data_IF_689947368965
#
_entry.id   IF_689947368965
#
_cell.length_a   1.000
_cell.length_b   1.000
_cell.length_c   1.000
_cell.angle_alpha   90.00
_cell.angle_beta   90.00
_cell.angle_gamma   90.00
#
_symmetry.space_group_name_H-M   'P 1'
#
loop_
_entity.id
_entity.type
_entity.pdbx_description
1 polymer ?
#
# COMPACT_ATOMS: atom_id res chain seq x y z
N UNK A 1 33.40 6.97 -13.69
CA UNK A 1 31.71 6.42 -13.20
C UNK A 1 31.99 4.93 -13.09
N UNK A 2 31.93 4.58 -11.99
CA UNK A 2 31.99 3.52 -11.73
C UNK A 2 30.60 2.36 -11.79
N UNK A 3 30.42 1.48 -12.72
CA UNK A 3 29.71 0.67 -12.83
C UNK A 3 29.06 0.11 -11.53
N UNK A 4 27.91 0.56 -11.06
CA UNK A 4 27.14 -0.10 -9.98
C UNK A 4 26.57 -1.69 -10.32
N UNK A 5 27.74 -3.02 -10.84
CA UNK A 5 27.03 -4.08 -10.88
C UNK A 5 25.87 -4.65 -9.60
N UNK A 6 24.68 -4.87 -9.98
CA UNK A 6 23.74 -5.04 -9.35
C UNK A 6 24.14 -6.66 -8.91
N UNK A 7 24.64 -6.97 -7.57
CA UNK A 7 24.10 -8.32 -7.00
C UNK A 7 22.92 -9.27 -7.27
N UNK A 8 23.24 -10.17 -7.85
CA UNK A 8 21.72 -10.94 -7.95
C UNK A 8 21.78 -11.57 -6.66
N UNK A 9 20.78 -11.33 -5.70
CA UNK A 9 20.15 -12.16 -4.38
C UNK A 9 20.12 -13.09 -4.43
N UNK A 10 21.28 -14.20 -4.11
CA UNK A 10 20.75 -15.96 -4.01
C UNK A 10 19.79 -15.82 -3.54
N UNK A 11 18.82 -16.67 -3.82
CA UNK A 11 17.80 -16.81 -2.66
C UNK A 11 18.05 -17.65 -1.63
N UNK A 12 18.22 -16.30 -0.20
CA UNK A 12 18.43 -16.74 0.74
C UNK A 12 17.54 -18.56 1.09
N UNK A 13 18.16 -19.49 1.79
CA UNK A 13 17.31 -20.76 2.23
C UNK A 13 16.42 -20.05 3.17
N UNK A 14 15.07 -20.58 2.72
CA UNK A 14 13.94 -20.95 3.48
C UNK A 14 14.23 -20.70 5.02
N UNK A 15 13.85 -19.57 6.09
CA UNK A 15 13.95 -20.15 7.53
C UNK A 15 13.08 -21.10 8.12
N UNK A 16 13.15 -21.80 8.80
CA UNK A 16 12.44 -22.67 9.67
C UNK A 16 10.90 -22.50 10.05
N UNK A 17 10.78 -21.25 10.16
CA UNK A 17 9.55 -20.63 10.69
C UNK A 17 8.95 -20.59 9.11
N UNK A 18 9.18 -20.16 7.71
CA UNK A 18 8.58 -19.70 6.82
C UNK A 18 8.18 -21.43 6.26
N UNK A 19 9.52 -22.18 6.66
CA UNK A 19 9.21 -23.49 6.24
C UNK A 19 7.68 -24.40 7.22
N UNK A 20 7.80 -24.14 8.18
CA UNK A 20 6.55 -24.37 9.00
C UNK A 20 5.38 -23.52 8.94
N UNK A 21 5.50 -22.18 8.66
CA UNK A 21 3.99 -22.28 8.09
C UNK A 21 3.80 -22.47 6.27
N UNK A 22 4.36 -22.93 5.52
CA UNK A 22 4.32 -23.42 4.33
C UNK A 22 4.03 -24.65 4.08
N UNK A 23 4.41 -25.46 5.32
CA UNK A 23 4.29 -26.74 5.14
C UNK A 23 2.87 -27.35 6.52
N UNK A 24 2.42 -26.13 7.04
CA UNK A 24 0.79 -25.87 7.44
C UNK A 24 0.03 -25.96 6.46
N UNK A 25 0.30 -24.77 5.69
CA UNK A 25 -0.94 -24.33 4.87
C UNK A 25 -0.99 -25.65 3.35
N UNK A 26 0.09 -25.79 3.24
CA UNK A 26 -0.05 -27.32 2.55
C UNK A 26 -0.56 -28.42 2.75
N UNK A 27 -0.91 -28.50 4.38
CA UNK A 27 -1.10 -29.64 5.03
C UNK A 27 -2.81 -29.48 5.11
N UNK A 28 -3.18 -28.29 5.09
CA UNK A 28 -4.51 -27.15 5.52
C UNK A 28 -4.67 -26.43 4.49
N UNK A 29 -4.99 -27.06 2.85
CA UNK A 29 -4.94 -25.98 1.50
C UNK A 29 -6.00 -24.99 2.45
N UNK A 30 -7.36 -25.40 2.90
CA UNK A 30 -8.64 -24.65 2.59
C UNK A 30 -8.48 -23.79 4.03
N UNK A 31 -7.33 -24.04 5.20
CA UNK A 31 -7.39 -23.20 6.50
C UNK A 31 -6.98 -21.22 5.91
N UNK A 32 -8.05 -20.90 6.33
CA UNK A 32 -8.00 -19.44 6.00
C UNK A 32 -7.16 -18.59 6.85
N UNK A 33 -6.87 -19.21 8.45
CA UNK A 33 -6.44 -18.77 9.27
C UNK A 33 -4.91 -19.10 8.94
N UNK A 34 -4.38 -20.28 8.53
CA UNK A 34 -2.85 -20.74 8.19
C UNK A 34 -2.58 -19.65 6.86
N UNK A 35 -3.42 -19.65 6.17
CA UNK A 35 -3.19 -18.55 5.08
C UNK A 35 -3.29 -17.14 5.61
N UNK A 36 -3.73 -16.84 6.35
CA UNK A 36 -3.69 -15.33 7.05
C UNK A 36 -2.10 -15.48 7.48
N UNK A 37 -1.37 -15.93 8.26
CA UNK A 37 -0.73 -16.29 9.07
C UNK A 37 0.90 -16.59 8.26
N UNK A 38 0.99 -16.74 7.79
CA UNK A 38 1.72 -16.85 6.17
C UNK A 38 1.42 -15.61 5.12
N UNK A 39 0.99 -14.83 5.21
CA UNK A 39 0.73 -13.56 4.38
C UNK A 39 0.85 -12.69 5.37
N UNK A 40 0.87 -12.55 7.02
CA UNK A 40 1.28 -11.77 7.51
C UNK A 40 3.07 -11.71 7.73
N UNK A 41 3.03 -12.99 8.10
CA UNK A 41 4.83 -13.37 7.62
C UNK A 41 5.47 -12.92 7.14
N UNK A 42 5.02 -13.15 5.69
CA UNK A 42 5.47 -12.82 4.24
C UNK A 42 5.35 -11.17 4.09
N UNK A 43 4.49 -10.20 4.25
CA UNK A 43 4.51 -9.34 4.64
C UNK A 43 5.24 -8.71 5.19
N UNK A 44 5.58 -8.93 6.63
CA UNK A 44 6.63 -8.86 7.46
C UNK A 44 8.62 -8.74 7.04
N UNK A 45 8.65 -9.80 6.27
CA UNK A 45 9.64 -10.27 5.26
C UNK A 45 9.66 -9.34 4.24
N UNK A 46 9.00 -8.26 4.02
CA UNK A 46 9.66 -7.53 2.21
C UNK A 46 8.97 -8.57 1.26
N UNK A 47 7.80 -9.50 1.24
CA UNK A 47 7.67 -10.28 0.71
C UNK A 47 5.41 -9.75 0.32
N UNK A 48 5.26 -8.33 0.00
CA UNK A 48 3.91 -8.17 -0.53
C UNK A 48 3.17 -8.75 -0.98
N UNK A 49 3.50 -8.93 -2.45
CA UNK A 49 2.81 -9.84 -3.51
C UNK A 49 2.55 -11.06 -2.80
N UNK A 50 3.53 -12.06 -2.46
CA UNK A 50 2.84 -13.12 -1.81
C UNK A 50 2.28 -13.03 -0.77
N UNK A 51 2.35 -12.24 0.36
CA UNK A 51 1.16 -12.33 0.74
C UNK A 51 0.04 -11.81 0.74
N UNK A 52 -0.16 -10.56 -0.10
CA UNK A 52 -1.12 -10.77 -1.19
C UNK A 52 -2.06 -11.83 -1.77
N UNK A 53 -0.97 -12.66 -2.33
CA UNK A 53 -1.61 -14.02 -2.84
C UNK A 53 -2.46 -15.13 -1.84
N UNK A 54 -2.03 -15.08 -0.91
CA UNK A 54 -2.27 -15.96 0.42
C UNK A 54 -3.64 -14.98 1.02
N UNK A 55 -3.56 -14.09 0.58
CA UNK A 55 -4.66 -13.33 1.64
C UNK A 55 -6.46 -13.16 0.29
N UNK A 56 -5.09 -13.70 -0.96
CA UNK A 56 -6.59 -13.75 -1.83
C UNK A 56 -7.18 -15.30 -1.88
N UNK A 57 -6.00 -16.13 -1.76
CA UNK A 57 -6.55 -17.27 -1.66
C UNK A 57 -7.05 -18.08 -0.37
N UNK A 58 -7.30 -16.98 0.76
CA UNK A 58 -8.09 -17.21 2.25
C UNK A 58 -8.96 -16.40 1.86
N UNK A 59 -9.28 -15.83 0.75
CA UNK A 59 -10.51 -15.21 0.49
C UNK A 59 -10.74 -13.49 1.30
N UNK A 60 -9.45 -12.90 2.13
CA UNK A 60 -9.38 -11.95 2.78
C UNK A 60 -9.84 -10.96 2.96
N UNK A 61 -10.68 -9.75 3.26
CA UNK A 61 -10.89 -8.65 2.71
C UNK A 61 -9.64 -7.79 3.49
N UNK A 62 -9.29 -6.58 3.20
CA UNK A 62 -8.43 -5.52 3.75
C UNK A 62 -8.75 -4.55 4.23
N UNK A 63 -8.93 -4.07 5.66
CA UNK A 63 -9.70 -3.00 6.13
C UNK A 63 -8.65 -1.91 6.15
N UNK A 64 -9.11 -0.64 5.26
CA UNK A 64 -8.35 0.64 5.46
C UNK A 64 -9.27 1.60 5.87
N UNK A 65 -8.31 2.06 6.47
CA UNK A 65 -9.03 3.39 7.21
C UNK A 65 -8.95 5.16 6.53
N UNK A 66 -9.99 5.62 6.29
CA UNK A 66 -9.88 6.84 5.52
C UNK A 66 -10.12 8.39 6.60
N UNK A 67 -9.80 9.30 6.21
CA UNK A 67 -10.28 10.29 7.00
C UNK A 67 -10.85 11.15 5.82
N UNK A 68 -12.34 11.34 6.12
CA UNK A 68 -13.29 12.21 5.22
C UNK A 68 -13.89 13.68 6.07
N UNK A 69 -13.95 14.29 5.19
CA UNK A 69 -14.65 15.93 5.59
C UNK A 69 -16.16 15.52 5.45
N UNK A 70 -17.39 15.83 6.32
CA UNK A 70 -18.57 15.48 5.67
C UNK A 70 -19.05 16.60 4.66
N UNK A 71 -18.55 18.10 4.93
CA UNK A 71 -19.47 19.11 4.44
C UNK A 71 -19.15 19.00 2.64
N UNK A 72 -17.74 18.24 2.32
CA UNK A 72 -17.49 18.10 0.72
C UNK A 72 -17.46 16.44 0.33
N UNK A 73 -17.40 15.75 1.14
CA UNK A 73 -17.06 14.94 1.10
C UNK A 73 -15.74 13.94 0.47
N UNK A 74 -14.86 14.78 0.73
CA UNK A 74 -13.41 14.85 0.13
C UNK A 74 -12.85 14.07 1.25
N UNK A 75 -11.46 13.30 0.94
CA UNK A 75 -10.54 12.42 1.87
C UNK A 75 -9.58 13.22 2.00
N UNK A 76 -8.84 12.93 3.05
CA UNK A 76 -7.26 13.71 3.32
C UNK A 76 -6.38 13.23 2.71
N UNK A 77 -6.01 13.99 1.77
CA UNK A 77 -3.86 13.35 1.51
C UNK A 77 -2.85 13.05 3.11
N UNK A 78 -3.55 13.47 4.37
CA UNK A 78 -2.47 13.61 5.17
C UNK A 78 -1.47 14.16 5.11
N UNK A 79 -0.73 14.21 5.56
CA UNK A 79 0.26 15.56 5.96
C UNK A 79 1.27 15.48 4.54
N UNK A 80 1.23 16.58 4.07
CA UNK A 80 2.25 16.46 2.60
C UNK A 80 3.49 17.46 3.06
N UNK A 81 4.76 17.28 2.79
CA UNK A 81 5.76 18.15 3.02
C UNK A 81 5.94 18.93 1.77
N UNK A 82 5.39 20.23 2.31
CA UNK A 82 6.04 21.14 0.81
C UNK A 82 7.31 20.77 0.46
N UNK A 83 7.77 21.06 -1.10
CA UNK A 83 9.55 20.96 -1.11
C UNK A 83 10.10 22.19 -0.87
N UNK A 84 9.54 23.77 -0.49
CA UNK A 84 9.69 24.97 -0.45
C UNK A 84 10.19 25.65 0.91
N UNK A 85 11.43 25.35 0.98
CA UNK A 85 12.29 26.75 2.05
C UNK A 85 11.28 27.07 2.97
N UNK A 86 10.04 26.52 3.87
CA UNK A 86 8.74 27.06 4.54
C UNK A 86 7.88 26.27 5.00
N UNK A 87 7.63 26.20 6.26
CA UNK A 87 7.11 25.01 7.30
C UNK A 87 5.64 25.32 7.13
N UNK A 88 5.14 25.30 5.68
CA UNK A 88 3.45 25.01 5.35
C UNK A 88 3.13 23.82 5.50
N UNK A 89 2.69 23.30 6.36
CA UNK A 89 2.11 22.02 6.37
C UNK A 89 1.17 22.31 5.47
N UNK A 90 1.22 21.76 4.20
CA UNK A 90 -0.92 21.80 3.61
C UNK A 90 -1.44 20.37 3.91
N UNK A 91 -2.26 20.55 4.28
CA UNK A 91 -3.48 19.39 4.36
C UNK A 91 -4.15 19.07 2.49
N UNK A 92 -3.96 18.43 1.80
CA UNK A 92 -4.44 18.73 0.46
C UNK A 92 -6.24 17.43 0.69
N UNK A 93 -7.01 17.76 -0.03
CA UNK A 93 -8.02 16.78 0.06
C UNK A 93 -8.72 16.63 -1.50
N UNK A 94 -8.81 15.39 -1.43
CA UNK A 94 -9.29 14.82 -3.31
C UNK A 94 -10.27 13.89 -2.68
N UNK A 95 -10.97 13.51 -3.86
CA UNK A 95 -11.82 12.07 -4.08
C UNK A 95 -11.03 10.80 -3.71
N UNK A 96 -9.83 10.82 -3.81
CA UNK A 96 -9.16 9.65 -3.41
C UNK A 96 -8.62 9.49 -1.90
N UNK A 97 -7.63 10.58 -1.50
CA UNK A 97 -7.15 10.48 -0.27
C UNK A 97 -6.36 9.74 0.04
N UNK A 98 -5.83 9.44 0.92
CA UNK A 98 -4.77 8.80 2.23
C UNK A 98 -5.47 7.45 2.35
N UNK A 99 -4.95 6.44 2.41
CA UNK A 99 -5.95 4.85 3.00
C UNK A 99 -4.81 4.77 4.35
N UNK A 100 -5.16 4.53 5.67
CA UNK A 100 -4.38 4.01 6.56
C UNK A 100 -4.79 2.45 6.29
N UNK A 101 -3.68 1.59 6.69
CA UNK A 101 -3.74 -0.05 7.15
C UNK A 101 -3.95 -0.51 8.23
N UNK A 102 -3.38 0.29 9.27
CA UNK A 102 -3.81 0.50 10.80
C UNK A 102 -4.48 1.53 11.32
N UNK A 103 -5.75 1.10 12.28
CA UNK A 103 -6.18 2.17 12.73
C UNK A 103 -5.22 2.93 13.81
N UNK A 104 -4.29 2.13 13.96
CA UNK A 104 -3.08 2.98 14.84
C UNK A 104 -2.06 4.00 14.39
N UNK A 105 -2.01 4.00 12.72
CA UNK A 105 -1.43 4.98 11.97
C UNK A 105 -2.18 6.13 11.88
N UNK A 106 -3.53 6.02 11.93
CA UNK A 106 -4.18 6.94 11.79
C UNK A 106 -4.35 7.89 12.70
N UNK A 107 -4.48 7.27 14.38
CA UNK A 107 -4.88 7.68 15.58
C UNK A 107 -3.48 8.43 15.38
N UNK A 108 -2.05 7.58 15.17
CA UNK A 108 -0.86 8.32 15.56
C UNK A 108 -0.90 9.61 14.25
N UNK A 109 -1.09 9.58 13.27
CA UNK A 109 -1.10 10.82 12.75
C UNK A 109 -2.42 12.00 13.28
N UNK A 110 -3.40 11.60 13.74
CA UNK A 110 -4.21 12.31 14.38
C UNK A 110 -3.59 13.06 15.80
N UNK A 111 -3.03 12.71 16.70
CA UNK A 111 -2.41 12.55 17.74
C UNK A 111 -1.19 13.18 17.49
N UNK A 112 -0.44 13.49 16.39
CA UNK A 112 0.75 14.05 16.36
C UNK A 112 0.37 15.50 15.34
N UNK A 113 -1.13 16.00 15.54
CA UNK A 113 -1.74 17.38 14.67
C UNK A 113 -1.84 17.98 16.37
N UNK A 114 -0.45 18.83 16.82
CA UNK A 114 -0.89 18.74 18.24
C UNK A 114 -1.51 19.87 18.81
N UNK A 115 -2.12 19.87 20.32
CA UNK A 115 -3.21 20.45 20.86
C UNK A 115 -3.45 21.87 20.59
N UNK A 116 -2.84 22.91 19.88
CA UNK A 116 -3.14 24.03 19.42
C UNK A 116 -4.18 24.74 18.30
N UNK A 117 -4.12 23.37 17.19
CA UNK A 117 -5.34 23.05 16.30
C UNK A 117 -6.59 22.92 16.58
N UNK A 118 -7.02 23.51 16.47
CA UNK A 118 -8.68 24.00 16.42
C UNK A 118 -9.37 23.30 15.31
N UNK A 119 -8.70 23.14 14.21
CA UNK A 119 -9.28 22.65 13.18
C UNK A 119 -8.03 21.50 12.06
N UNK A 120 -8.16 20.13 12.03
CA UNK A 120 -7.70 19.92 11.41
C UNK A 120 -6.43 20.47 10.16
N UNK A 121 -5.65 20.80 9.97
CA UNK A 121 -4.71 21.12 8.93
C UNK A 121 -4.72 22.60 8.61
N UNK A 122 -4.93 23.69 9.73
CA UNK A 122 -4.88 24.56 9.73
C UNK A 122 -3.64 24.97 10.82
N UNK A 123 -2.77 25.93 10.60
CA UNK A 123 -2.11 26.91 11.32
C UNK A 123 -2.14 28.64 10.68
N UNK A 124 -3.22 28.99 11.40
CA UNK A 124 -3.88 30.46 11.11
C UNK A 124 -4.35 30.97 10.19
N UNK A 125 -5.18 30.04 9.21
CA UNK A 125 -5.58 29.91 7.97
C UNK A 125 -6.55 28.81 8.35
N UNK A 126 -8.01 28.94 7.24
CA UNK A 126 -8.95 28.05 7.74
C UNK A 126 -9.05 27.14 8.02
N UNK A 127 -8.38 26.16 8.95
CA UNK A 127 -8.60 24.61 8.63
C UNK A 127 -9.76 23.87 8.71
N UNK A 128 -9.84 22.44 8.61
CA UNK A 128 -10.94 21.73 9.11
C UNK A 128 -11.67 21.46 10.40
N UNK A 129 -12.93 22.54 10.43
CA UNK A 129 -13.56 21.86 11.91
C UNK A 129 -13.14 20.39 11.91
N UNK A 130 -12.77 19.95 13.59
CA UNK A 130 -12.51 18.70 13.89
C UNK A 130 -14.14 18.07 13.97
N UNK A 131 -15.04 18.42 14.23
CA UNK A 131 -16.90 18.31 14.22
C UNK A 131 -16.97 17.70 12.85
N UNK A 132 -16.33 18.45 11.79
CA UNK A 132 -16.30 18.01 10.17
C UNK A 132 -16.16 17.18 9.80
N UNK A 133 -15.04 16.17 10.29
CA UNK A 133 -14.31 15.19 9.90
C UNK A 133 -15.26 13.99 10.50
N UNK A 134 -15.51 12.84 10.06
CA UNK A 134 -15.53 11.61 10.21
C UNK A 134 -13.96 10.58 9.64
N UNK A 135 -14.15 9.15 10.70
CA UNK A 135 -13.32 8.06 10.04
C UNK A 135 -14.21 7.25 8.85
N UNK A 136 -14.15 6.74 8.06
CA UNK A 136 -14.40 5.89 6.76
C UNK A 136 -13.65 5.08 7.15
N UNK A 137 -14.41 3.87 7.25
CA UNK A 137 -13.65 2.62 7.53
C UNK A 137 -14.27 1.94 5.91
N UNK A 138 -13.01 1.09 5.23
CA UNK A 138 -13.16 0.79 3.77
C UNK A 138 -12.62 -0.82 3.89
N UNK A 139 -13.69 -1.45 3.75
CA UNK A 139 -12.92 -2.90 3.01
C UNK A 139 -13.01 -2.83 1.97
N UNK A 140 -11.73 -3.61 1.57
CA UNK A 140 -11.12 -3.26 -0.36
C UNK A 140 -10.87 -5.56 -0.26
N UNK A 141 -11.51 -6.07 -1.01
CA UNK A 141 -10.84 -7.63 -1.55
C UNK A 141 -10.53 -7.32 -2.70
N UNK A 142 -8.96 -7.77 -2.53
CA UNK A 142 -8.07 -7.53 -3.69
C UNK A 142 -7.96 -8.47 -4.10
N UNK A 143 -8.21 -9.45 -5.56
CA UNK A 143 -7.93 -10.55 -6.00
C UNK A 143 -6.87 -10.47 -7.29
N UNK A 144 -6.23 -11.48 -6.90
CA UNK A 144 -5.29 -11.42 -7.80
C UNK A 144 -5.89 -12.44 -9.91
N UNK A 145 -5.71 -11.20 -10.26
CA UNK A 145 -6.31 -12.31 -11.30
C UNK A 145 -4.73 -11.92 -12.50
N UNK A 146 -4.10 -11.93 -12.96
CA UNK A 146 -3.64 -12.01 -13.90
C UNK A 146 -1.80 -11.71 -13.85
N UNK A 147 -0.89 -12.38 -14.12
CA UNK A 147 0.39 -11.93 -14.60
C UNK A 147 0.76 -11.29 -15.85
N UNK A 148 1.10 -10.75 -15.99
CA UNK A 148 1.01 -9.72 -17.71
C UNK A 148 2.86 -9.98 -17.85
N UNK A 149 3.28 -10.50 -18.64
CA UNK A 149 4.94 -10.53 -18.84
C UNK A 149 5.20 -9.02 -19.71
N UNK A 150 6.10 -8.32 -19.29
CA UNK A 150 6.91 -7.36 -20.06
C UNK A 150 7.74 -8.29 -21.03
N UNK A 151 7.88 -7.49 -22.31
CA UNK A 151 9.40 -7.76 -23.41
C UNK A 151 9.16 -6.53 -23.92
N UNK A 152 10.53 -6.14 -23.93
CA UNK A 152 11.80 -5.16 -24.67
C UNK A 152 11.52 -5.29 -26.40
N UNK A 153 11.30 -4.41 -27.21
CA UNK A 153 11.26 -4.92 -28.67
C UNK A 153 12.89 -5.36 -29.08
N UNK A 154 12.79 -6.31 -30.13
CA UNK A 154 14.14 -6.56 -30.48
C UNK A 154 14.91 -5.09 -30.74
N UNK A 155 16.41 -4.72 -30.61
CA UNK A 155 17.31 -3.92 -31.26
C UNK A 155 17.85 -3.83 -32.50
N UNK A 156 17.04 -3.01 -33.28
CA UNK A 156 17.13 -3.37 -34.93
C UNK A 156 16.31 -3.35 -35.57
N UNK A 157 15.12 -3.67 -35.29
CA UNK A 157 13.47 -3.80 -35.73
C UNK A 157 12.55 -2.55 -36.06
N UNK A 158 13.10 -2.21 -34.39
CA UNK A 158 12.12 -0.90 -34.39
C UNK A 158 13.04 0.30 -34.82
N UNK A 159 12.56 1.19 -35.29
CA UNK A 159 13.30 2.24 -35.94
C UNK A 159 13.99 3.66 -34.47
N UNK A 160 14.74 3.21 -34.01
CA UNK A 160 15.09 4.44 -32.61
C UNK A 160 14.84 4.02 -31.60
N UNK A 161 13.54 3.25 -30.99
CA UNK A 161 12.36 3.19 -29.88
C UNK A 161 12.37 2.03 -29.51
N UNK A 162 12.67 2.12 -28.56
CA UNK A 162 12.81 0.68 -27.54
C UNK A 162 11.37 0.25 -27.07
N UNK A 163 10.41 -0.77 -27.97
CA UNK A 163 9.35 -0.44 -27.97
C UNK A 163 9.10 -1.73 -26.36
N UNK A 164 7.79 -1.19 -25.60
CA UNK A 164 7.60 -1.83 -24.28
C UNK A 164 6.70 -2.54 -24.82
N UNK A 165 6.29 -3.83 -24.95
CA UNK A 165 5.28 -5.09 -25.32
C UNK A 165 4.99 -5.44 -23.73
N UNK A 166 3.65 -4.71 -23.29
CA UNK A 166 3.15 -5.56 -22.60
C UNK A 166 2.19 -6.38 -23.17
N UNK A 167 2.07 -8.18 -22.58
CA UNK A 167 1.17 -9.05 -22.99
C UNK A 167 0.36 -9.02 -22.42
N UNK A 168 -1.13 -8.96 -23.33
CA UNK A 168 -2.46 -9.48 -22.40
C UNK A 168 -2.61 -10.68 -22.13
N UNK A 169 -3.72 -11.06 -20.86
CA UNK A 169 -3.57 -11.62 -20.28
C UNK A 169 -4.50 -13.16 -21.16
N UNK A 170 -3.69 -14.22 -21.44
CA UNK A 170 -4.24 -15.02 -21.82
C UNK A 170 -5.27 -15.75 -21.10
N UNK A 171 -6.39 -15.90 -21.14
CA UNK A 171 -7.31 -16.46 -20.38
C UNK A 171 -7.69 -17.81 -20.98
#
# INVERSE_FOLDING_TARGET
MAKRKAKARAAAPMSPDEAGLVAFVQANPDDTTARAALADWLDEHDRPLDAAKQRDAAGLSEVYYKLRRKSDGLFSEGREQSRGTGIDIVYRWSTKGKSWRRLEDLRAHLAALRPWNRTYGGRGKAGTPWTDLEVVVVEVRAVVLAHLPIAFGKPGQDRGTKSIVIGEPTG
#
